data_IF_456235464508
#
_entry.id   IF_456235464508
#
_cell.length_a   1.000
_cell.length_b   1.000
_cell.length_c   1.000
_cell.angle_alpha   90.00
_cell.angle_beta   90.00
_cell.angle_gamma   90.00
#
_symmetry.space_group_name_H-M   'P 1'
#
loop_
_entity.id
_entity.type
_entity.pdbx_description
1 polymer ?
#
# COMPACT_ATOMS: atom_id res chain seq x y z
N UNK A 1 -14.58 -3.83 8.22
CA UNK A 1 -14.03 -3.47 6.24
C UNK A 1 -12.37 -3.23 6.05
N UNK A 2 -12.02 -2.36 6.32
CA UNK A 2 -10.97 -2.24 6.45
C UNK A 2 -9.17 -3.30 6.46
N UNK A 3 -10.06 -4.36 7.71
CA UNK A 3 -9.28 -5.52 7.82
C UNK A 3 -9.27 -6.42 7.06
N UNK A 4 -10.38 -6.20 5.56
CA UNK A 4 -10.45 -7.78 4.39
C UNK A 4 -9.68 -6.83 3.81
N UNK A 5 -9.83 -5.89 3.37
CA UNK A 5 -9.20 -4.81 1.94
C UNK A 5 -7.35 -5.41 2.16
N UNK A 6 -6.97 -5.06 3.26
CA UNK A 6 -5.60 -5.35 3.79
C UNK A 6 -4.66 -6.66 3.73
N UNK A 7 -5.80 -7.77 3.97
CA UNK A 7 -5.97 -8.87 3.76
C UNK A 7 -5.52 -9.29 2.38
N UNK A 8 -6.81 -9.00 1.85
CA UNK A 8 -6.54 -9.24 0.66
C UNK A 8 -5.61 -8.41 -0.10
N UNK A 9 -4.44 -6.92 -0.13
CA UNK A 9 -3.65 -7.14 -0.38
C UNK A 9 -2.17 -7.62 -0.51
N UNK A 10 -2.14 -8.28 1.09
CA UNK A 10 -1.17 -9.10 1.78
C UNK A 10 -1.26 -10.17 1.12
N UNK A 11 -2.26 -11.23 0.70
CA UNK A 11 -2.33 -11.84 -0.18
C UNK A 11 -2.30 -12.08 -1.64
N UNK A 12 -2.11 -10.61 -2.07
CA UNK A 12 -2.13 -10.53 -3.42
C UNK A 12 -0.44 -10.23 -3.41
N UNK A 13 0.13 -9.60 -2.84
CA UNK A 13 1.60 -8.95 -3.07
C UNK A 13 2.42 -10.18 -2.71
N UNK A 14 1.82 -11.78 -1.50
CA UNK A 14 2.92 -12.94 -1.41
C UNK A 14 2.41 -13.46 -2.86
N UNK A 15 1.66 -13.97 -3.64
CA UNK A 15 1.45 -13.87 -4.84
C UNK A 15 2.29 -13.35 -6.32
N UNK A 16 2.25 -12.26 -6.22
CA UNK A 16 3.07 -11.25 -7.16
C UNK A 16 4.15 -11.09 -6.71
N UNK A 17 4.65 -11.30 -5.37
CA UNK A 17 6.15 -10.73 -5.28
C UNK A 17 7.29 -12.52 -5.27
N UNK A 18 6.20 -13.63 -5.35
CA UNK A 18 6.30 -14.92 -4.95
C UNK A 18 7.48 -14.84 -3.74
N UNK A 19 6.94 -13.93 -2.71
CA UNK A 19 7.52 -14.39 -1.42
C UNK A 19 6.85 -15.09 0.26
N UNK A 20 7.61 -15.45 0.81
CA UNK A 20 6.87 -16.16 1.64
C UNK A 20 6.57 -15.45 3.20
N UNK A 21 7.30 -13.97 2.92
CA UNK A 21 7.28 -12.96 3.81
C UNK A 21 7.05 -11.39 3.23
N UNK A 22 6.39 -11.12 3.03
CA UNK A 22 5.37 -10.09 2.67
C UNK A 22 5.79 -8.93 3.29
N UNK A 23 5.89 -8.96 4.97
CA UNK A 23 6.09 -7.97 5.78
C UNK A 23 7.65 -7.53 5.59
N UNK A 24 8.44 -8.66 5.54
CA UNK A 24 9.92 -8.48 5.67
C UNK A 24 10.40 -8.04 4.04
N UNK A 25 9.64 -8.31 3.12
CA UNK A 25 9.88 -7.89 1.55
C UNK A 25 9.32 -6.34 1.72
N UNK A 26 8.67 -5.88 1.68
CA UNK A 26 7.52 -4.54 1.84
C UNK A 26 8.39 -3.61 2.61
N UNK A 27 8.83 -4.22 4.41
CA UNK A 27 10.19 -3.52 4.84
C UNK A 27 11.11 -2.90 4.36
N UNK A 28 12.25 -4.43 3.51
CA UNK A 28 13.07 -3.92 3.08
C UNK A 28 13.46 -3.05 1.34
N UNK A 29 11.55 -3.12 0.61
CA UNK A 29 11.48 -2.27 -0.23
C UNK A 29 11.25 -0.73 -0.06
N UNK A 30 10.73 -0.71 1.00
CA UNK A 30 10.33 1.10 1.88
C UNK A 30 11.76 1.57 2.48
N UNK A 31 12.53 0.84 2.83
CA UNK A 31 13.96 1.26 3.16
C UNK A 31 14.99 1.76 2.08
N UNK A 32 14.67 0.80 0.84
CA UNK A 32 15.75 1.42 -0.48
C UNK A 32 14.98 2.25 -1.10
N UNK A 33 13.75 2.30 -0.91
CA UNK A 33 13.22 3.16 -1.47
C UNK A 33 13.17 4.99 -0.86
N UNK A 34 13.26 4.76 0.45
CA UNK A 34 13.82 6.10 1.57
C UNK A 34 14.83 6.13 1.31
N UNK A 35 15.96 5.42 1.22
CA UNK A 35 17.16 5.82 0.88
C UNK A 35 17.39 6.36 -0.62
N UNK A 36 16.91 6.18 -1.49
CA UNK A 36 17.02 6.64 -3.30
C UNK A 36 15.75 8.18 -3.07
N UNK A 37 15.34 8.43 -2.18
CA UNK A 37 14.04 9.22 -1.96
C UNK A 37 13.68 9.88 -0.41
N UNK A 38 14.97 10.41 -0.29
CA UNK A 38 15.08 10.46 1.20
C UNK A 38 14.01 12.26 1.66
N UNK A 39 13.51 12.76 0.81
CA UNK A 39 12.38 14.04 0.77
C UNK A 39 11.07 13.29 0.97
N UNK A 40 10.67 12.10 0.62
CA UNK A 40 9.27 11.80 0.61
C UNK A 40 8.99 11.71 2.14
N UNK A 41 7.57 11.63 2.40
CA UNK A 41 7.16 10.99 4.17
C UNK A 41 7.04 9.50 3.39
N UNK A 42 6.84 8.81 4.43
CA UNK A 42 6.47 7.58 4.75
C UNK A 42 5.54 7.16 3.90
N UNK A 43 4.18 7.73 3.78
CA UNK A 43 3.25 7.30 2.83
C UNK A 43 3.61 7.50 2.01
N UNK A 44 4.09 8.94 1.09
CA UNK A 44 4.89 8.49 -0.43
C UNK A 44 5.38 7.46 -0.79
N UNK A 45 6.17 7.10 0.17
CA UNK A 45 7.43 5.90 0.28
C UNK A 45 6.91 4.70 -0.59
N UNK A 46 5.35 4.74 0.52
CA UNK A 46 4.36 2.74 0.35
C UNK A 46 3.96 3.51 -0.63
N UNK A 47 3.25 4.42 -0.64
CA UNK A 47 2.27 4.97 -2.27
C UNK A 47 3.28 4.30 -3.56
N UNK A 48 4.73 4.85 -3.42
CA UNK A 48 5.69 4.31 -4.89
C UNK A 48 5.95 2.98 -4.60
N UNK A 49 6.20 2.03 -3.67
CA UNK A 49 6.62 1.19 -3.46
C UNK A 49 5.17 0.32 -4.47
N UNK A 50 4.11 0.68 -3.62
CA UNK A 50 2.80 -0.22 -4.09
C UNK A 50 2.74 -0.37 -5.79
N UNK A 51 2.85 1.26 -6.48
CA UNK A 51 2.92 1.36 -7.73
C UNK A 51 3.77 1.16 -8.53
N UNK A 52 5.12 1.17 -7.92
CA UNK A 52 5.87 0.20 -8.56
C UNK A 52 5.95 -1.02 -8.90
N UNK A 53 5.58 -2.09 -7.48
CA UNK A 53 5.04 -3.35 -8.27
C UNK A 53 4.17 -3.68 -8.81
N UNK A 54 2.86 -2.34 -8.79
CA UNK A 54 1.61 -2.75 -9.87
C UNK A 54 2.21 -2.69 -11.56
N UNK A 55 3.14 -1.21 -11.45
CA UNK A 55 3.53 -1.22 -13.01
C UNK A 55 4.48 -2.27 -13.64
N UNK A 56 5.37 -3.03 -12.27
CA UNK A 56 6.42 -4.21 -13.14
C UNK A 56 5.69 -5.18 -12.75
N UNK A 57 4.60 -5.59 -12.66
CA UNK A 57 3.90 -7.14 -12.82
C UNK A 57 2.39 -6.69 -13.31
N UNK A 58 2.22 -5.14 -13.90
CA UNK A 58 1.30 -5.50 -14.69
C UNK A 58 -0.04 -5.59 -14.48
N UNK A 59 -0.45 -5.75 -12.17
CA UNK A 59 -1.26 -6.20 -11.54
C UNK A 59 -2.30 -5.21 -11.41
N UNK A 60 -3.52 -5.59 -11.93
CA UNK A 60 -4.34 -4.79 -12.00
C UNK A 60 -5.31 -5.16 -11.29
N UNK A 61 -5.43 -6.45 -10.39
CA UNK A 61 -5.87 -6.48 -9.04
C UNK A 61 -5.56 -5.70 -8.23
N UNK A 62 -4.04 -6.11 -8.03
CA UNK A 62 -3.33 -5.34 -7.03
C UNK A 62 -3.85 -3.77 -6.96
N UNK A 63 -3.98 -3.19 -8.11
CA UNK A 63 -3.66 -1.69 -8.08
C UNK A 63 -5.54 -1.17 -7.44
N UNK A 64 -6.86 -2.29 -8.08
CA UNK A 64 -7.62 -1.83 -7.81
C UNK A 64 -7.99 -1.82 -5.96
N UNK A 65 -7.39 -3.35 -5.56
CA UNK A 65 -7.49 -2.61 -4.01
C UNK A 65 -6.32 -2.20 -3.88
N UNK A 66 -5.16 -1.46 -3.70
CA UNK A 66 -4.82 -0.39 -3.47
C UNK A 66 -5.79 0.86 -3.62
N UNK A 67 -6.00 0.89 -4.42
CA UNK A 67 -7.33 2.51 -4.56
C UNK A 67 -8.21 2.42 -3.59
N UNK A 68 -9.10 1.28 -3.49
CA UNK A 68 -10.13 0.88 -2.33
C UNK A 68 -9.52 1.11 -1.58
N UNK A 69 -8.16 0.68 -0.84
CA UNK A 69 -7.79 0.64 0.34
C UNK A 69 -7.54 2.16 0.65
N UNK A 70 -6.83 3.07 -0.33
CA UNK A 70 -6.80 4.56 -0.12
C UNK A 70 -8.26 5.26 -0.24
N UNK A 71 -9.32 4.89 -0.66
CA UNK A 71 -10.48 5.86 -0.97
C UNK A 71 -10.95 5.56 0.74
N UNK A 72 -10.72 3.76 1.10
CA UNK A 72 -11.24 3.90 2.73
C UNK A 72 -10.62 4.59 3.62
N UNK A 73 -9.39 4.67 3.75
CA UNK A 73 -8.41 5.51 4.57
C UNK A 73 -8.99 7.32 4.42
N UNK A 74 -9.11 7.48 3.20
CA UNK A 74 -9.79 8.70 3.04
C UNK A 74 -11.52 9.46 3.43
N UNK A 75 -12.12 8.06 3.18
CA UNK A 75 -13.27 8.46 3.59
C UNK A 75 -13.59 8.21 5.68
N UNK A 76 -12.46 7.57 6.43
CA UNK A 76 -12.13 7.70 7.54
C UNK A 76 -11.95 8.96 8.40
N UNK A 77 -11.13 9.00 7.33
CA UNK A 77 -10.40 10.61 8.13
C UNK A 77 -11.49 11.78 7.68
N UNK A 78 -12.13 11.57 6.68
CA UNK A 78 -13.24 13.02 6.61
C UNK A 78 -14.59 12.74 7.36
N UNK A 79 -14.69 11.90 7.96
CA UNK A 79 -16.17 11.03 8.93
C UNK A 79 -15.58 11.27 10.00
N UNK A 80 -14.58 11.45 10.19
CA UNK A 80 -13.47 12.06 11.87
C UNK A 80 -13.62 13.28 11.82
N UNK A 81 -13.22 13.95 11.12
CA UNK A 81 -13.48 15.95 11.16
C UNK A 81 -14.68 16.33 11.26
N UNK A 82 -16.01 15.33 10.75
CA UNK A 82 -17.16 15.55 10.75
C UNK A 82 -18.00 15.28 12.16
N UNK A 83 -17.25 14.58 12.92
CA UNK A 83 -17.76 14.18 14.49
C UNK A 83 -17.23 15.24 15.75
N UNK A 84 -15.85 15.86 14.82
CA UNK A 84 -16.01 16.61 16.26
C UNK A 84 -15.95 17.84 15.60
N UNK A 85 -16.70 18.22 15.04
CA UNK A 85 -17.14 19.73 14.65
C UNK A 85 -18.35 19.48 15.49
#
# INVERSE_FOLDING_TARGET
MAHDITNKIEQRLAKVLQTNSVQETMTFLRALQKEQTPYYSAEQIEDMVYLGIIKLHNDRVLDYLWYSYKNEQAQTSYQSYSKAA
#
